data_IF_651180010763
#
_entry.id   IF_651180010763
#
_cell.length_a   1.000
_cell.length_b   1.000
_cell.length_c   1.000
_cell.angle_alpha   90.00
_cell.angle_beta   90.00
_cell.angle_gamma   90.00
#
_symmetry.space_group_name_H-M   'P 1'
#
loop_
_entity.id
_entity.type
_entity.pdbx_description
1 polymer ?
#
# COMPACT_ATOMS: atom_id res chain seq x y z
N UNK A 1 10.52 -15.26 -10.33
CA UNK A 1 10.72 -14.22 -11.33
C UNK A 1 12.27 -13.67 -10.85
N UNK A 2 13.10 -13.41 -11.34
CA UNK A 2 14.51 -12.60 -11.18
C UNK A 2 14.94 -11.70 -12.28
N UNK A 3 15.12 -10.43 -12.30
CA UNK A 3 15.39 -9.37 -13.09
C UNK A 3 15.69 -8.27 -13.38
N UNK A 4 17.23 -7.61 -13.82
CA UNK A 4 17.83 -6.50 -14.00
C UNK A 4 17.46 -6.04 -15.17
N UNK A 5 16.43 -5.41 -15.44
CA UNK A 5 16.44 -4.79 -16.55
C UNK A 5 16.50 -3.22 -16.93
N UNK A 6 17.13 -2.61 -17.63
CA UNK A 6 17.76 -1.45 -18.17
C UNK A 6 16.77 -0.39 -18.32
N UNK A 7 15.52 -1.17 -18.87
CA UNK A 7 14.59 0.10 -19.08
C UNK A 7 13.75 -0.14 -18.48
N UNK A 8 11.88 -0.22 -19.39
CA UNK A 8 10.58 -0.92 -18.69
C UNK A 8 10.96 -2.32 -18.68
N UNK A 9 10.15 -2.79 -17.55
CA UNK A 9 9.92 -4.37 -17.72
C UNK A 9 8.12 -4.25 -17.56
N UNK A 10 7.79 -4.94 -18.42
CA UNK A 10 6.31 -5.69 -18.21
C UNK A 10 6.23 -7.13 -17.95
N UNK A 11 5.48 -7.29 -16.55
CA UNK A 11 4.94 -8.77 -15.89
C UNK A 11 3.88 -8.75 -16.51
N UNK A 12 3.34 -9.73 -16.64
CA UNK A 12 2.00 -10.45 -16.91
C UNK A 12 2.03 -11.73 -16.36
N UNK A 13 1.50 -12.67 -15.34
CA UNK A 13 1.35 -13.54 -15.14
C UNK A 13 -0.02 -14.12 -14.30
N UNK A 14 -0.22 -15.43 -14.66
CA UNK A 14 -1.53 -16.07 -14.28
C UNK A 14 -0.71 -17.44 -13.32
N UNK A 15 -1.45 -17.23 -12.12
CA UNK A 15 -0.35 -18.73 -11.91
C UNK A 15 -1.51 -19.70 -10.78
N UNK A 16 -1.38 -20.64 -10.61
CA UNK A 16 -2.38 -21.56 -10.03
C UNK A 16 -1.43 -21.98 -8.71
N UNK A 17 -0.30 -21.38 -8.30
CA UNK A 17 0.76 -21.35 -7.08
C UNK A 17 1.06 -20.26 -6.74
N UNK A 18 1.95 -19.83 -5.82
CA UNK A 18 2.34 -18.98 -4.91
C UNK A 18 3.57 -18.19 -6.69
N UNK A 19 3.38 -17.31 -6.47
CA UNK A 19 4.40 -16.26 -7.58
C UNK A 19 5.16 -15.43 -6.77
N UNK A 20 6.70 -15.55 -6.77
CA UNK A 20 7.83 -14.96 -6.37
C UNK A 20 8.15 -13.60 -7.36
N UNK A 21 8.20 -12.27 -7.25
CA UNK A 21 9.05 -11.03 -8.25
C UNK A 21 10.20 -10.99 -7.45
N UNK A 22 11.36 -10.71 -8.04
CA UNK A 22 12.06 -10.12 -7.70
C UNK A 22 12.82 -9.05 -8.52
N UNK A 23 12.47 -8.04 -8.67
CA UNK A 23 13.46 -7.33 -9.63
C UNK A 23 13.99 -5.73 -9.47
N UNK A 24 14.90 -5.28 -10.41
CA UNK A 24 15.42 -4.12 -9.67
C UNK A 24 15.56 -3.39 -11.13
N UNK A 25 14.61 -2.72 -11.60
CA UNK A 25 14.84 -2.01 -12.73
C UNK A 25 15.17 -1.09 -12.60
N UNK A 26 16.16 -0.10 -13.69
CA UNK A 26 16.65 1.11 -13.93
C UNK A 26 15.52 1.90 -13.90
N UNK A 27 14.43 1.77 -14.66
CA UNK A 27 13.89 2.78 -14.80
C UNK A 27 11.99 2.54 -14.24
N UNK A 28 11.05 1.23 -14.83
CA UNK A 28 9.89 1.39 -14.34
C UNK A 28 9.85 -0.21 -14.67
N UNK A 29 9.03 -1.18 -13.36
CA UNK A 29 8.44 -2.18 -13.30
C UNK A 29 6.70 -1.96 -13.54
N UNK A 30 6.07 -2.56 -14.66
CA UNK A 30 4.92 -2.93 -14.79
C UNK A 30 4.25 -4.43 -14.13
N UNK A 31 3.68 -4.37 -13.19
CA UNK A 31 3.47 -6.05 -12.90
C UNK A 31 1.41 -5.72 -12.96
N UNK A 32 1.46 -6.96 -13.50
CA UNK A 32 0.12 -7.60 -13.58
C UNK A 32 0.15 -8.85 -13.16
N UNK A 33 -0.97 -9.42 -11.52
CA UNK A 33 -0.51 -10.83 -11.27
C UNK A 33 -1.80 -10.62 -10.84
N UNK A 34 -1.81 -12.16 -10.95
CA UNK A 34 -3.51 -12.64 -10.76
C UNK A 34 -2.73 -14.70 -10.09
N UNK A 35 -2.70 -14.39 -9.52
CA UNK A 35 -2.11 -15.72 -8.40
C UNK A 35 -3.06 -16.29 -7.42
N UNK A 36 -3.32 -17.73 -7.77
CA UNK A 36 -4.54 -18.44 -6.96
C UNK A 36 -4.34 -18.08 -5.08
N UNK A 37 -2.77 -18.36 -4.70
CA UNK A 37 -2.30 -18.46 -3.70
C UNK A 37 -1.32 -17.40 -2.71
N UNK A 38 -0.65 -17.18 -3.48
CA UNK A 38 0.07 -15.52 -2.91
C UNK A 38 1.13 -15.64 -4.11
N UNK A 39 1.09 -13.91 -3.67
CA UNK A 39 1.98 -13.35 -4.83
C UNK A 39 3.00 -12.51 -3.50
N UNK A 40 3.76 -13.18 -3.73
CA UNK A 40 5.19 -12.12 -2.47
C UNK A 40 6.33 -11.02 -3.97
N UNK A 41 6.21 -9.50 -3.73
CA UNK A 41 6.88 -8.53 -4.70
C UNK A 41 8.01 -7.78 -3.53
N UNK A 42 9.31 -8.65 -4.37
CA UNK A 42 10.42 -7.47 -4.00
C UNK A 42 10.98 -6.53 -5.45
N UNK A 43 11.09 -5.51 -5.04
CA UNK A 43 11.64 -4.90 -5.92
C UNK A 43 11.58 -3.68 -5.74
N UNK A 44 13.35 -2.58 -6.13
CA UNK A 44 13.45 -1.70 -5.90
C UNK A 44 14.28 -0.61 -7.45
N UNK A 45 12.99 -0.44 -8.11
CA UNK A 45 12.53 0.08 -9.14
C UNK A 45 13.57 1.88 -8.84
N UNK A 46 14.80 2.50 -9.87
CA UNK A 46 14.89 3.23 -9.29
C UNK A 46 13.53 4.57 -9.61
N UNK A 47 12.74 4.87 -11.16
CA UNK A 47 11.89 5.59 -11.17
C UNK A 47 10.39 5.33 -10.29
N UNK A 48 9.87 4.13 -11.49
CA UNK A 48 8.61 3.88 -10.89
C UNK A 48 8.05 2.53 -10.57
N UNK A 49 7.76 1.81 -9.53
CA UNK A 49 6.70 0.64 -9.88
C UNK A 49 5.23 1.05 -9.52
N UNK A 50 4.58 -0.21 -10.20
CA UNK A 50 3.18 -0.10 -10.72
C UNK A 50 3.07 -1.74 -10.43
N UNK A 51 2.31 -2.06 -9.52
CA UNK A 51 1.36 -3.19 -9.23
C UNK A 51 0.25 -3.41 -9.23
N UNK A 52 0.16 -4.18 -10.41
CA UNK A 52 -1.99 -4.47 -10.26
C UNK A 52 -2.03 -6.02 -9.97
N UNK A 53 -2.63 -6.28 -8.94
CA UNK A 53 -2.93 -7.32 -8.59
C UNK A 53 -3.72 -8.29 -7.91
N UNK A 54 -4.44 -9.34 -8.12
CA UNK A 54 -5.25 -9.81 -7.33
C UNK A 54 -5.52 -11.08 -7.25
N UNK A 55 -4.54 -11.66 -6.16
CA UNK A 55 -4.06 -12.80 -5.43
C UNK A 55 -5.70 -13.47 -5.08
N UNK A 56 -5.70 -14.58 -5.12
CA UNK A 56 -7.07 -15.14 -4.23
C UNK A 56 -6.74 -15.11 -2.15
N UNK A 57 -5.39 -15.31 -2.07
CA UNK A 57 -5.59 -15.24 -0.60
C UNK A 57 -4.41 -14.65 -0.45
N UNK A 58 -2.98 -14.43 -0.87
CA UNK A 58 -2.03 -13.40 0.16
C UNK A 58 -1.25 -12.29 -0.92
N UNK A 59 -1.49 -11.18 -0.52
CA UNK A 59 -0.24 -9.84 -1.12
C UNK A 59 0.79 -9.96 -0.06
N UNK A 60 1.84 -10.17 -0.48
CA UNK A 60 3.15 -9.37 0.69
C UNK A 60 3.95 -8.57 -0.71
N UNK A 61 3.77 -7.02 -0.20
CA UNK A 61 4.88 -6.36 -1.17
C UNK A 61 5.95 -5.88 -0.13
N UNK A 62 7.62 -5.97 -0.52
CA UNK A 62 8.20 -5.08 -0.10
C UNK A 62 8.80 -4.38 -1.46
N UNK A 63 8.67 -2.85 -1.28
CA UNK A 63 9.43 -1.98 -2.54
C UNK A 63 10.38 -0.92 -1.81
N UNK A 64 11.31 -0.52 -2.49
CA UNK A 64 11.83 0.82 -1.97
C UNK A 64 12.14 1.63 -3.76
N UNK A 65 11.01 2.38 -4.05
CA UNK A 65 11.33 3.34 -5.62
C UNK A 65 11.99 4.36 -4.47
N UNK A 66 12.97 4.79 -5.83
CA UNK A 66 13.17 5.91 -5.50
C UNK A 66 11.94 7.29 -5.96
N UNK A 67 11.74 7.06 -6.86
CA UNK A 67 10.78 8.35 -7.06
C UNK A 67 8.92 7.72 -6.82
N UNK A 68 8.37 6.32 -7.69
CA UNK A 68 6.76 6.43 -7.20
C UNK A 68 6.33 4.92 -6.68
N UNK A 69 5.15 4.86 -6.06
CA UNK A 69 4.96 3.72 -6.05
C UNK A 69 3.39 3.42 -5.69
N UNK A 70 3.24 2.89 -6.91
CA UNK A 70 1.33 2.92 -7.46
C UNK A 70 1.40 1.10 -6.84
N UNK A 71 0.13 1.22 -5.34
CA UNK A 71 -0.55 -0.15 -5.79
C UNK A 71 -1.87 -0.04 -5.86
N UNK A 72 -2.12 -1.23 -6.32
CA UNK A 72 -3.96 -1.40 -6.70
C UNK A 72 -3.74 -3.06 -6.28
N UNK A 73 -4.40 -3.99 -5.56
CA UNK A 73 -4.65 -4.79 -5.26
C UNK A 73 -6.18 -4.96 -4.50
N UNK A 74 -6.55 -5.87 -4.74
CA UNK A 74 -7.90 -6.68 -4.33
C UNK A 74 -7.85 -8.26 -3.67
N UNK A 75 -7.22 -8.37 -3.08
CA UNK A 75 -6.70 -9.68 -2.57
C UNK A 75 -7.96 -10.27 -1.44
N UNK A 76 -8.17 -11.84 -1.78
CA UNK A 76 -9.85 -12.11 -1.15
C UNK A 76 -8.97 -11.87 0.70
N UNK A 77 -7.83 -12.64 1.03
CA UNK A 77 -7.72 -12.92 2.80
C UNK A 77 -6.69 -11.27 2.72
N UNK A 78 -5.41 -11.36 2.31
CA UNK A 78 -4.88 -10.47 3.10
C UNK A 78 -3.52 -9.26 2.52
N UNK A 79 -3.75 -8.32 2.41
CA UNK A 79 -2.80 -7.37 1.57
C UNK A 79 -1.65 -7.08 2.89
N UNK A 80 -0.56 -6.97 2.54
CA UNK A 80 0.48 -6.38 3.33
C UNK A 80 1.08 -5.60 2.25
N UNK A 81 1.66 -4.10 2.70
CA UNK A 81 2.43 -3.46 2.22
C UNK A 81 3.24 -2.97 2.85
N UNK A 82 4.44 -3.45 2.47
CA UNK A 82 5.78 -2.74 3.17
C UNK A 82 6.83 -1.87 2.23
N UNK A 83 6.40 -0.26 2.28
CA UNK A 83 7.46 0.12 1.32
C UNK A 83 7.78 1.38 1.43
N UNK A 84 8.80 2.09 1.41
CA UNK A 84 9.88 3.21 1.81
C UNK A 84 10.07 4.19 0.43
N UNK A 85 9.42 4.65 0.21
CA UNK A 85 9.51 5.44 -1.86
C UNK A 85 9.97 6.73 -0.90
N UNK A 86 11.87 7.47 -1.98
CA UNK A 86 11.46 8.90 -1.78
C UNK A 86 10.68 10.05 -1.85
N UNK A 87 9.74 9.69 -2.97
CA UNK A 87 8.36 10.77 -3.24
C UNK A 87 7.09 10.57 -2.59
N UNK A 88 6.63 9.40 -3.60
CA UNK A 88 5.00 9.20 -3.66
C UNK A 88 4.85 7.62 -3.38
N UNK A 89 4.11 7.28 -2.46
CA UNK A 89 3.64 6.48 -2.22
C UNK A 89 1.57 6.26 -2.74
N UNK A 90 1.09 6.01 -3.43
CA UNK A 90 -0.38 5.27 -3.40
C UNK A 90 -0.70 3.79 -3.45
N UNK A 91 -1.37 4.18 -2.30
CA UNK A 91 -1.78 2.32 -1.93
C UNK A 91 -3.46 2.39 -2.75
N UNK A 92 -4.27 1.81 -3.48
CA UNK A 92 -5.22 1.35 -3.29
C UNK A 92 -5.71 0.08 -3.35
N UNK A 93 -6.24 -0.32 -2.35
CA UNK A 93 -6.65 -1.85 -2.13
C UNK A 93 -7.94 -1.99 -1.20
N UNK A 94 -8.46 -2.84 -1.89
CA UNK A 94 -9.62 -3.75 -0.88
C UNK A 94 -9.49 -5.64 -0.59
N UNK A 95 -8.94 -5.07 0.15
CA UNK A 95 -9.04 -6.75 0.70
C UNK A 95 -10.27 -7.32 1.68
N UNK A 96 -10.91 -8.65 1.61
CA UNK A 96 -11.68 -8.61 2.49
C UNK A 96 -11.39 -9.07 3.66
N UNK A 97 -10.38 -9.78 4.11
CA UNK A 97 -10.18 -9.18 5.49
C UNK A 97 -9.43 -8.82 6.19
N UNK A 98 -8.03 -8.30 5.46
CA UNK A 98 -6.79 -8.03 6.30
C UNK A 98 -6.25 -6.68 5.10
N UNK A 99 -6.02 -5.38 6.04
CA UNK A 99 -4.58 -4.43 5.12
C UNK A 99 -3.83 -4.68 6.26
N UNK A 100 -2.54 -4.21 6.18
CA UNK A 100 -1.86 -3.97 6.53
C UNK A 100 -0.77 -3.34 5.95
N UNK A 101 -0.94 -1.73 5.92
CA UNK A 101 0.08 -0.69 5.24
C UNK A 101 1.46 -0.23 6.38
N UNK A 102 2.39 -0.62 6.49
CA UNK A 102 3.70 0.45 6.72
C UNK A 102 4.39 0.83 5.75
N UNK A 103 4.61 2.54 5.48
CA UNK A 103 5.19 3.11 4.82
C UNK A 103 5.84 4.57 5.15
N UNK A 104 6.80 4.23 4.88
CA UNK A 104 7.67 5.50 4.95
C UNK A 104 8.39 6.81 3.84
N UNK A 105 7.08 7.25 3.14
CA UNK A 105 7.49 8.26 2.13
C UNK A 105 8.57 9.35 2.78
N UNK A 106 9.26 10.35 1.80
CA UNK A 106 9.79 11.28 2.32
C UNK A 106 8.54 12.16 2.13
N UNK A 107 8.03 12.32 0.86
CA UNK A 107 7.18 13.78 0.36
C UNK A 107 5.82 13.08 0.82
N UNK A 108 5.09 12.08 0.36
CA UNK A 108 3.52 11.54 -0.21
C UNK A 108 3.04 10.26 0.33
N UNK A 109 2.03 10.30 0.98
CA UNK A 109 1.31 9.33 0.85
C UNK A 109 -0.10 9.15 0.91
N UNK A 110 -1.25 8.55 0.12
CA UNK A 110 -2.26 8.69 -0.33
C UNK A 110 -2.35 6.91 0.04
N UNK A 111 -3.75 7.04 1.11
CA UNK A 111 -4.67 5.57 1.35
C UNK A 111 -5.60 5.80 0.79
N UNK A 112 -6.19 4.69 0.06
CA UNK A 112 -7.99 4.62 -0.42
C UNK A 112 -8.17 3.22 -0.05
N UNK A 113 -8.68 2.84 1.12
CA UNK A 113 -9.19 1.24 0.76
C UNK A 113 -10.06 1.13 2.06
N UNK A 114 -10.89 -0.18 1.22
CA UNK A 114 -12.30 -0.85 2.11
C UNK A 114 -11.69 -1.78 2.42
N UNK A 115 -11.51 -2.17 3.50
CA UNK A 115 -11.39 -3.22 3.79
C UNK A 115 -12.58 -3.80 4.68
N UNK A 116 -13.01 -5.53 4.43
CA UNK A 116 -14.16 -5.83 5.30
C UNK A 116 -13.76 -5.47 6.84
N UNK A 117 -12.65 -6.53 7.56
CA UNK A 117 -12.55 -6.72 8.35
C UNK A 117 -11.64 -5.84 9.00
N UNK A 118 -10.25 -6.02 8.77
CA UNK A 118 -9.50 -4.78 9.43
C UNK A 118 -8.33 -3.89 8.70
N UNK A 119 -8.48 -2.80 9.31
CA UNK A 119 -7.11 -1.96 8.63
C UNK A 119 -6.33 -1.44 9.72
N UNK A 120 -4.89 -1.91 9.55
CA UNK A 120 -3.62 -1.24 10.30
C UNK A 120 -2.89 -0.60 9.35
N UNK A 121 -2.72 0.75 9.56
CA UNK A 121 -1.71 1.26 9.07
C UNK A 121 -0.44 1.96 10.17
N UNK A 122 0.14 1.92 9.77
CA UNK A 122 1.48 2.66 10.40
C UNK A 122 2.71 3.52 9.05
N UNK A 123 2.56 4.61 9.32
CA UNK A 123 3.00 5.60 9.02
C UNK A 123 3.62 6.94 8.84
N UNK A 124 5.00 7.28 8.31
CA UNK A 124 5.54 8.27 8.56
C UNK A 124 6.08 9.27 7.16
N UNK A 125 5.20 9.94 6.85
CA UNK A 125 5.54 10.96 6.22
C UNK A 125 5.96 11.92 6.32
N UNK A 126 7.76 12.36 5.64
CA UNK A 126 8.10 13.65 6.08
C UNK A 126 7.13 14.98 6.13
N UNK A 127 6.26 14.79 4.61
CA UNK A 127 5.18 16.10 4.31
C UNK A 127 3.74 15.87 4.54
N UNK A 128 3.11 14.83 3.55
CA UNK A 128 2.10 14.69 3.74
C UNK A 128 1.52 13.59 3.57
N UNK A 129 0.57 13.56 4.36
CA UNK A 129 -0.33 12.33 4.97
C UNK A 129 -2.17 12.54 4.01
N UNK A 130 -2.68 11.60 2.98
CA UNK A 130 -4.03 11.54 2.71
C UNK A 130 -4.34 9.72 3.17
N UNK A 131 -5.43 10.22 3.68
CA UNK A 131 -6.03 8.54 4.11
C UNK A 131 -7.38 8.57 3.76
N UNK A 132 -7.93 7.95 3.27
CA UNK A 132 -9.31 7.26 3.05
C UNK A 132 -9.66 6.13 2.98
N UNK A 133 -10.23 6.07 4.39
CA UNK A 133 -10.45 4.35 4.45
C UNK A 133 -12.36 3.89 5.19
N UNK A 134 -12.33 3.12 4.58
CA UNK A 134 -13.78 2.28 5.10
C UNK A 134 -14.22 1.06 5.48
N UNK A 135 -13.22 0.53 6.59
CA UNK A 135 -13.43 -1.07 7.39
C UNK A 135 -14.72 -0.78 7.99
N UNK A 136 -15.06 -2.19 7.88
CA UNK A 136 -16.41 -2.62 8.43
C UNK A 136 -16.41 -2.85 9.90
N UNK A 137 -15.31 -3.43 10.07
CA UNK A 137 -14.88 -3.70 11.18
C UNK A 137 -14.12 -2.89 12.36
N UNK A 138 -12.53 -2.77 11.84
CA UNK A 138 -11.44 -2.03 13.03
C UNK A 138 -10.89 -1.64 12.43
N UNK A 139 -10.42 -0.14 12.39
CA UNK A 139 -9.53 0.59 11.76
C UNK A 139 -8.81 0.93 12.54
N UNK A 140 -7.40 0.68 12.94
CA UNK A 140 -6.29 1.12 13.49
C UNK A 140 -4.98 2.11 12.83
N UNK A 141 -4.42 3.46 13.14
CA UNK A 141 -3.97 3.82 12.61
C UNK A 141 -2.57 5.04 13.44
N UNK A 142 -1.69 4.60 13.32
CA UNK A 142 -0.61 5.02 13.81
C UNK A 142 0.22 6.16 12.51
N UNK A 143 0.13 7.47 12.53
CA UNK A 143 0.92 8.10 11.82
C UNK A 143 1.44 9.51 12.33
N UNK A 144 2.55 9.71 11.82
CA UNK A 144 3.64 10.79 12.08
C UNK A 144 3.67 11.63 11.03
N UNK A 145 3.04 12.60 10.79
CA UNK A 145 3.50 13.43 9.44
C UNK A 145 4.06 14.64 9.51
N UNK A 146 5.00 15.48 9.39
CA UNK A 146 5.42 16.30 9.97
C UNK A 146 4.58 17.46 9.35
N UNK A 147 4.39 17.48 8.17
CA UNK A 147 3.69 18.64 7.50
C UNK A 147 2.05 18.69 7.71
N UNK A 148 1.23 17.98 6.95
CA UNK A 148 0.06 17.70 7.07
C UNK A 148 -0.31 16.27 7.03
N UNK A 149 -1.21 16.38 7.92
CA UNK A 149 -2.14 14.97 7.96
C UNK A 149 -3.96 15.34 7.64
N UNK A 150 -4.24 14.88 6.52
CA UNK A 150 -5.78 14.68 6.10
C UNK A 150 -6.40 13.28 6.25
N UNK A 151 -7.25 13.25 7.03
CA UNK A 151 -7.99 11.57 7.48
C UNK A 151 -9.47 11.60 6.98
N UNK A 152 -10.01 10.75 6.60
CA UNK A 152 -11.60 10.48 6.23
C UNK A 152 -12.01 8.87 6.11
N UNK A 153 -12.60 8.84 7.41
CA UNK A 153 -12.64 7.22 8.14
C UNK A 153 -14.20 7.35 8.49
N UNK A 154 -14.64 6.04 7.99
CA UNK A 154 -15.84 5.49 8.25
C UNK A 154 -15.84 4.04 8.57
N UNK A 155 -15.15 3.80 9.58
CA UNK A 155 -15.45 2.31 10.74
C UNK A 155 -17.36 2.11 11.36
N UNK A 156 -17.52 1.13 11.12
CA UNK A 156 -18.35 0.60 11.47
C UNK A 156 -18.57 0.10 13.39
N UNK A 157 -17.27 -0.08 13.53
CA UNK A 157 -17.48 -1.20 15.01
C UNK A 157 -15.96 0.01 15.65
N UNK A 158 -14.74 -0.23 15.51
CA UNK A 158 -13.70 0.35 16.60
C UNK A 158 -12.71 0.96 15.30
N UNK A 159 -12.81 2.47 16.01
CA UNK A 159 -11.20 3.03 15.58
C UNK A 159 -10.62 3.19 16.62
N UNK A 160 -9.36 3.16 16.15
CA UNK A 160 -7.94 3.55 16.91
C UNK A 160 -7.08 4.64 16.53
N UNK A 161 -6.88 5.88 16.64
CA UNK A 161 -6.17 6.82 15.65
C UNK A 161 -5.39 7.18 17.07
N UNK A 162 -3.56 6.87 16.74
CA UNK A 162 -2.73 8.00 17.31
C UNK A 162 -1.77 8.82 16.30
N UNK A 163 -1.91 9.85 16.05
CA UNK A 163 -1.50 10.96 15.08
C UNK A 163 -0.66 12.23 15.44
N UNK A 164 0.53 12.74 15.19
CA UNK A 164 1.27 13.28 15.33
C UNK A 164 1.82 14.57 14.50
N UNK A 165 0.94 15.53 14.01
CA UNK A 165 1.61 16.21 13.01
C UNK A 165 1.82 17.59 13.59
N UNK A 166 2.94 18.37 13.36
CA UNK A 166 3.31 19.21 13.24
C UNK A 166 2.76 20.69 13.00
N UNK A 167 2.43 20.66 12.08
CA UNK A 167 1.46 22.26 11.46
C UNK A 167 -0.09 22.36 11.17
N UNK A 168 -0.54 20.95 10.46
CA UNK A 168 -1.73 20.95 10.04
C UNK A 168 -2.53 19.26 10.25
N UNK A 169 -3.80 19.65 10.91
CA UNK A 169 -5.01 18.09 10.93
C UNK A 169 -6.11 18.32 10.82
N UNK A 170 -6.17 17.58 10.07
CA UNK A 170 -7.56 17.69 9.19
C UNK A 170 -8.54 16.14 9.32
N UNK A 171 -9.27 15.64 10.41
CA UNK A 171 -9.68 14.35 10.98
C UNK A 171 -11.36 14.70 10.72
N UNK A 172 -11.84 13.29 10.08
CA UNK A 172 -13.60 13.35 9.80
C UNK A 172 -13.50 11.84 9.93
N UNK A 173 -14.28 11.03 11.01
CA UNK A 173 -14.51 10.21 11.16
C UNK A 173 -16.13 10.08 11.73
N UNK A 174 -16.67 9.17 10.94
CA UNK A 174 -17.93 8.69 11.17
C UNK A 174 -18.17 7.28 11.40
N UNK A 175 -18.21 7.21 12.66
CA UNK A 175 -18.64 5.59 13.48
C UNK A 175 -20.20 5.46 13.10
N UNK A 176 -20.27 4.30 12.53
CA UNK A 176 -21.65 4.00 12.63
C UNK A 176 -22.14 3.05 13.61
#
# INVERSE_FOLDING_TARGET
MHSIPQYTLHLHSISQYTLHVHSIPQYTLHMHSIPQYTLHVHSIPQYQLHVHSIPQYTLHMHSIPQYTLHVHSIPQYTLNVHSIPQYTLHVYSIPQYTLHVHSIPQYTLHVHSIPQYTLHMHSIPQYTLHMHSIPQYTLHVHSIPQYTLHMHSIPQYTLHMHSIPQYTLHVHSIPQ
#
